data_IF_761995564897
#
_entry.id   IF_761995564897
#
_cell.length_a   1.000
_cell.length_b   1.000
_cell.length_c   1.000
_cell.angle_alpha   90.00
_cell.angle_beta   90.00
_cell.angle_gamma   90.00
#
_symmetry.space_group_name_H-M   'P 1'
#
loop_
_entity.id
_entity.type
_entity.pdbx_description
1 polymer ?
#
# COMPACT_ATOMS: atom_id res chain seq x y z
N UNK A 1 1.84 25.03 4.29
CA UNK A 1 2.08 23.82 4.12
C UNK A 1 1.53 22.98 5.20
N UNK A 2 1.85 23.37 6.50
CA UNK A 2 1.42 22.70 7.47
C UNK A 2 -0.14 22.09 8.33
N UNK A 3 -0.87 22.88 7.28
CA UNK A 3 -2.61 22.61 7.26
C UNK A 3 -2.95 21.25 6.79
N UNK A 4 -2.37 21.20 5.52
CA UNK A 4 -2.71 20.08 5.43
C UNK A 4 -2.40 18.92 5.28
N UNK A 5 -0.99 18.89 5.92
CA UNK A 5 -0.89 17.80 6.68
C UNK A 5 -1.83 17.21 8.40
N UNK A 6 -2.00 18.15 8.81
CA UNK A 6 -3.34 18.29 9.79
C UNK A 6 -4.50 17.93 9.62
N UNK A 7 -5.30 18.68 8.05
CA UNK A 7 -6.41 17.98 7.67
C UNK A 7 -5.98 16.21 7.28
N UNK A 8 -4.96 15.84 7.17
CA UNK A 8 -4.75 14.37 6.62
C UNK A 8 -4.78 13.30 7.88
N UNK A 9 -4.11 14.54 8.93
CA UNK A 9 -4.35 13.40 10.68
C UNK A 9 -5.52 14.05 11.16
N UNK A 10 -6.42 14.75 11.01
CA UNK A 10 -7.38 15.06 12.06
C UNK A 10 -8.90 14.48 11.21
N UNK A 11 -8.72 13.62 9.81
CA UNK A 11 -9.44 12.77 9.94
C UNK A 11 -9.92 12.04 11.51
N UNK A 12 -11.26 12.34 11.50
CA UNK A 12 -12.18 11.54 12.81
C UNK A 12 -12.39 10.13 11.93
N UNK A 13 -11.56 9.38 11.47
CA UNK A 13 -11.85 8.13 10.91
C UNK A 13 -11.11 7.56 12.29
N UNK A 14 -11.76 6.03 12.62
CA UNK A 14 -11.44 5.11 13.75
C UNK A 14 -10.01 4.88 13.54
N UNK A 15 -9.08 4.76 14.38
CA UNK A 15 -8.13 3.92 13.64
C UNK A 15 -7.43 2.94 12.94
N UNK A 16 -8.92 1.77 12.93
CA UNK A 16 -8.89 0.49 12.23
C UNK A 16 -8.70 0.84 10.68
N UNK A 17 -9.63 2.05 10.27
CA UNK A 17 -10.06 2.68 8.88
C UNK A 17 -8.65 3.06 8.22
N UNK A 18 -7.91 4.37 9.10
CA UNK A 18 -6.64 4.41 8.80
C UNK A 18 -5.48 3.06 8.19
N UNK A 19 -5.77 2.34 9.24
CA UNK A 19 -4.25 1.07 8.83
C UNK A 19 -5.23 0.34 7.72
N UNK A 20 -6.52 0.07 7.42
CA UNK A 20 -6.85 -0.35 6.38
C UNK A 20 -6.70 0.50 5.03
N UNK A 21 -6.83 2.10 5.09
CA UNK A 21 -6.02 2.76 3.97
C UNK A 21 -4.84 2.42 3.99
N UNK A 22 -4.05 2.30 4.89
CA UNK A 22 -2.40 2.11 4.67
C UNK A 22 -1.96 0.48 4.03
N UNK A 23 -3.05 -0.25 4.61
CA UNK A 23 -2.61 -1.65 3.92
C UNK A 23 -3.16 -1.92 2.16
N UNK A 24 -4.37 -1.35 2.16
CA UNK A 24 -4.56 -1.32 0.70
C UNK A 24 -3.39 -0.18 0.08
N UNK A 25 -3.06 0.79 0.14
CA UNK A 25 -2.42 1.52 -0.45
C UNK A 25 -1.09 0.87 -1.05
N UNK A 26 -0.34 0.26 0.19
CA UNK A 26 0.94 -0.58 0.07
C UNK A 26 0.49 -1.77 -0.68
N UNK A 27 -0.46 -2.53 -0.77
CA UNK A 27 -0.72 -2.90 -1.77
C UNK A 27 -0.27 -2.91 -3.28
N UNK A 28 -1.43 -1.95 -4.06
CA UNK A 28 -1.39 -1.45 -4.47
C UNK A 28 0.17 -0.75 -5.43
N UNK A 29 0.32 -0.26 -3.93
CA UNK A 29 1.88 0.32 -4.75
C UNK A 29 2.82 -0.39 -4.88
N UNK A 30 2.84 -1.76 -4.18
CA UNK A 30 3.82 -2.89 -4.78
C UNK A 30 3.27 -3.68 -6.02
N UNK A 31 2.05 -3.41 -6.49
CA UNK A 31 1.60 -4.26 -7.75
C UNK A 31 2.03 -3.54 -9.20
N UNK A 32 2.39 -4.06 -10.55
CA UNK A 32 2.93 -3.37 -11.55
C UNK A 32 1.64 -2.89 -12.48
N UNK A 33 0.61 -2.32 -11.70
CA UNK A 33 -0.35 -1.73 -12.48
C UNK A 33 -0.53 0.06 -12.56
N UNK A 34 0.61 0.28 -13.20
CA UNK A 34 1.22 1.64 -13.56
C UNK A 34 -0.14 2.43 -14.30
N UNK A 35 -0.50 3.85 -13.68
CA UNK A 35 -1.65 3.78 -14.20
C UNK A 35 -3.08 4.01 -13.52
N UNK A 36 -3.32 2.44 -13.26
CA UNK A 36 -4.01 2.24 -12.51
C UNK A 36 -4.28 1.55 -10.89
N UNK A 37 -3.15 1.48 -10.71
CA UNK A 37 -2.50 1.77 -9.03
C UNK A 37 -3.77 2.57 -8.04
N UNK A 38 -3.16 3.85 -8.34
CA UNK A 38 -4.24 5.10 -7.73
C UNK A 38 -5.95 4.60 -7.89
N UNK A 39 -6.71 4.26 -8.86
CA UNK A 39 -7.52 3.98 -9.17
C UNK A 39 -8.59 2.49 -7.98
N UNK A 40 -7.65 1.91 -8.18
CA UNK A 40 -7.37 0.25 -7.85
C UNK A 40 -7.43 0.98 -5.87
N UNK A 41 -6.29 1.42 -5.52
CA UNK A 41 -6.40 1.65 -4.31
C UNK A 41 -7.78 2.85 -3.73
N UNK A 42 -7.81 3.44 -4.15
CA UNK A 42 -8.60 4.26 -4.11
C UNK A 42 -10.00 3.81 -4.02
N UNK A 43 -10.24 2.95 -4.90
CA UNK A 43 -11.78 2.17 -4.75
C UNK A 43 -12.01 0.75 -4.00
N UNK A 44 -10.59 0.35 -3.80
CA UNK A 44 -10.90 -0.94 -2.79
C UNK A 44 -10.75 -0.43 -1.70
N UNK A 45 -9.91 0.57 -1.46
CA UNK A 45 -10.21 1.36 0.11
C UNK A 45 -11.56 1.92 0.60
N UNK A 46 -12.13 2.74 -0.58
CA UNK A 46 -13.36 2.71 -0.37
C UNK A 46 -14.44 1.14 0.10
N UNK A 47 -14.32 -0.05 -0.41
CA UNK A 47 -15.09 -1.05 -0.61
C UNK A 47 -14.73 -1.28 1.04
N UNK A 48 -13.38 -1.84 1.71
CA UNK A 48 -12.88 -1.92 3.08
C UNK A 48 -13.23 -1.14 3.51
N UNK A 49 -14.18 0.29 3.45
CA UNK A 49 -14.42 1.21 4.78
C UNK A 49 -13.09 1.95 5.16
N UNK A 50 -12.07 2.07 4.37
CA UNK A 50 -10.50 2.52 4.53
C UNK A 50 -10.26 3.76 4.09
N UNK A 51 -9.37 4.87 5.05
CA UNK A 51 -9.13 6.10 4.35
C UNK A 51 -8.84 6.47 3.51
N UNK A 52 -9.03 6.56 2.11
CA UNK A 52 -8.81 7.45 0.92
C UNK A 52 -7.74 7.70 0.16
N UNK A 53 -7.78 8.86 1.65
CA UNK A 53 -6.13 9.82 1.81
C UNK A 53 -4.99 8.79 1.47
N UNK A 54 -5.03 8.40 2.87
CA UNK A 54 -4.03 7.17 3.15
C UNK A 54 -3.70 6.04 2.16
N UNK A 55 -4.58 5.36 1.68
CA UNK A 55 -4.17 4.48 0.26
C UNK A 55 -3.66 5.88 -0.87
N UNK A 56 -4.05 6.86 -1.23
CA UNK A 56 -3.67 7.77 -2.28
C UNK A 56 -2.01 7.65 -1.66
N UNK A 57 -2.06 8.52 -0.55
CA UNK A 57 -0.49 9.16 -0.10
C UNK A 57 0.21 7.49 0.15
N UNK A 58 0.04 6.14 0.31
CA UNK A 58 0.95 5.50 0.21
C UNK A 58 1.75 4.72 -1.34
N UNK A 59 0.60 4.87 -2.38
CA UNK A 59 0.16 4.25 -3.80
C UNK A 59 1.51 5.58 -3.84
N UNK A 60 1.08 7.09 -3.77
CA UNK A 60 1.88 7.89 -4.36
C UNK A 60 3.81 7.72 -3.77
N UNK A 61 4.00 6.81 -2.53
CA UNK A 61 5.14 6.74 -2.26
C UNK A 61 6.56 5.35 -3.29
N UNK A 62 5.04 5.34 -4.08
CA UNK A 62 5.94 4.48 -5.57
C UNK A 62 6.31 5.33 -6.31
N UNK A 63 7.93 4.90 -6.44
CA UNK A 63 8.75 5.90 -7.21
C UNK A 63 9.49 5.00 -8.34
N UNK A 64 9.61 5.14 -9.42
CA UNK A 64 10.37 4.41 -10.45
C UNK A 64 11.81 4.00 -10.14
N UNK A 65 12.31 5.11 -9.21
CA UNK A 65 13.72 4.54 -8.16
C UNK A 65 13.73 3.76 -7.21
N UNK A 66 12.46 3.51 -6.03
CA UNK A 66 11.66 2.75 -5.46
C UNK A 66 11.69 0.98 -6.12
N UNK A 67 11.03 1.48 -7.27
CA UNK A 67 10.34 0.53 -8.13
C UNK A 67 11.06 -0.47 -8.58
N UNK A 68 11.89 -0.31 -9.00
CA UNK A 68 12.53 -0.84 -10.20
C UNK A 68 13.91 -2.12 -9.25
N UNK A 69 14.25 -2.08 -8.50
CA UNK A 69 14.73 -2.72 -7.12
C UNK A 69 13.61 -3.75 -6.59
N UNK A 70 12.55 -3.15 -5.92
CA UNK A 70 11.54 -4.24 -5.59
C UNK A 70 10.90 -5.16 -6.53
N UNK A 71 10.77 -4.75 -7.31
CA UNK A 71 10.01 -5.65 -8.74
C UNK A 71 11.39 -6.55 -9.38
N UNK A 72 12.34 -6.03 -9.23
CA UNK A 72 13.83 -7.56 -9.21
C UNK A 72 13.15 -8.25 -8.04
N UNK A 73 13.00 -8.06 -7.37
CA UNK A 73 13.34 -8.46 -5.92
C UNK A 73 11.70 -9.65 -5.99
N UNK A 74 10.81 -9.03 -6.53
CA UNK A 74 9.36 -9.66 -6.87
C UNK A 74 9.19 -10.90 -7.88
N UNK A 75 10.18 -10.20 -8.79
CA UNK A 75 10.17 -11.02 -9.99
C UNK A 75 11.29 -12.49 -9.32
N UNK A 76 12.28 -12.19 -9.10
CA UNK A 76 13.06 -12.99 -8.63
C UNK A 76 12.13 -14.14 -7.62
N UNK A 77 11.98 -13.92 -6.70
CA UNK A 77 10.71 -14.14 -5.62
C UNK A 77 9.81 -14.97 -6.06
N UNK A 78 9.14 -14.63 -7.23
CA UNK A 78 8.05 -15.03 -7.97
C UNK A 78 8.96 -16.27 -8.67
N UNK A 79 9.84 -16.30 -9.49
CA UNK A 79 10.38 -17.14 -10.40
C UNK A 79 11.26 -18.44 -9.24
N UNK A 80 11.13 -18.21 -8.02
CA UNK A 80 11.93 -18.91 -6.98
C UNK A 80 10.55 -20.16 -7.01
N UNK A 81 9.29 -19.30 -6.55
CA UNK A 81 8.38 -19.93 -6.22
C UNK A 81 7.19 -21.09 -7.79
N UNK A 82 7.46 -20.32 -8.44
CA UNK A 82 7.20 -20.98 -9.67
C UNK A 82 7.84 -22.23 -10.49
N UNK A 83 9.01 -22.25 -9.50
CA UNK A 83 10.48 -23.25 -10.29
C UNK A 83 10.33 -22.79 -11.85
N UNK A 84 10.86 -21.76 -12.03
CA UNK A 84 11.35 -20.95 -12.73
C UNK A 84 12.81 -20.85 -13.01
N UNK A 85 13.68 -20.91 -14.04
CA UNK A 85 15.08 -20.47 -13.86
C UNK A 85 15.01 -18.80 -13.50
N UNK A 86 16.06 -18.73 -12.92
CA UNK A 86 16.25 -17.08 -12.28
C UNK A 86 17.15 -16.45 -13.58
N UNK A 87 16.39 -16.37 -14.47
CA UNK A 87 17.32 -16.03 -16.05
C UNK A 87 16.09 -14.63 -16.58
N UNK A 88 16.56 -13.80 -16.52
CA UNK A 88 16.38 -12.67 -17.29
C UNK A 88 16.07 -13.07 -18.35
N UNK A 89 15.10 -12.83 -19.07
CA UNK A 89 14.71 -13.14 -20.54
C UNK A 89 15.80 -11.74 -21.65
N UNK A 90 16.34 -12.47 -22.68
CA UNK A 90 17.08 -11.57 -23.47
C UNK A 90 15.78 -11.23 -24.48
N UNK A 91 16.11 -9.58 -24.42
CA UNK A 91 14.89 -9.08 -24.91
C UNK A 91 15.67 -8.61 -26.45
N UNK A 92 16.90 -8.67 -26.55
CA UNK A 92 18.03 -8.45 -27.92
C UNK A 92 17.42 -9.90 -28.69
N UNK A 93 17.10 -11.13 -28.29
CA UNK A 93 17.17 -11.73 -29.00
C UNK A 93 15.62 -11.71 -29.78
N UNK A 94 14.85 -10.91 -29.13
CA UNK A 94 13.22 -11.00 -29.96
C UNK A 94 13.61 -10.39 -31.69
N UNK A 95 13.05 -11.56 -32.45
CA UNK A 95 12.69 -11.42 -33.63
C UNK A 95 10.89 -11.08 -34.25
N UNK A 96 10.35 -11.09 -33.37
CA UNK A 96 9.06 -10.40 -33.68
C UNK A 96 7.65 -10.82 -32.94
N UNK A 97 6.51 -10.06 -33.36
CA UNK A 97 5.49 -10.75 -32.23
C UNK A 97 5.33 -11.83 -31.31
N UNK A 98 5.59 -12.88 -32.49
CA UNK A 98 5.55 -14.34 -31.32
C UNK A 98 6.08 -14.56 -30.78
N UNK A 99 7.57 -13.73 -30.95
CA UNK A 99 8.37 -14.06 -29.33
C UNK A 99 7.32 -12.74 -28.22
N UNK A 100 6.93 -12.20 -28.54
CA UNK A 100 6.46 -11.19 -27.43
C UNK A 100 5.70 -11.83 -26.97
N UNK A 101 4.73 -12.51 -27.93
CA UNK A 101 3.39 -13.66 -26.98
C UNK A 101 4.16 -14.23 -25.94
N UNK A 102 5.17 -14.94 -26.62
CA UNK A 102 5.83 -15.96 -25.31
C UNK A 102 6.54 -15.63 -24.54
N UNK A 103 6.91 -14.36 -24.27
CA UNK A 103 7.73 -13.60 -23.74
C UNK A 103 7.24 -12.70 -22.13
N UNK A 104 5.66 -12.72 -22.51
CA UNK A 104 4.78 -12.05 -22.00
C UNK A 104 4.34 -12.64 -20.61
N UNK A 105 4.02 -13.89 -20.60
CA UNK A 105 4.10 -14.71 -19.65
C UNK A 105 4.82 -14.81 -18.70
N UNK A 106 5.76 -15.34 -19.30
CA UNK A 106 7.17 -15.52 -18.75
C UNK A 106 7.62 -14.52 -17.78
N UNK A 107 7.70 -12.75 -18.13
CA UNK A 107 7.92 -11.91 -17.18
C UNK A 107 6.82 -11.74 -16.28
N UNK A 108 5.45 -11.80 -16.64
CA UNK A 108 4.34 -11.42 -16.54
C UNK A 108 3.84 -12.06 -14.75
N UNK A 109 4.15 -13.23 -15.21
CA UNK A 109 3.05 -14.45 -13.88
C UNK A 109 4.25 -14.63 -13.02
N UNK A 110 5.45 -14.21 -13.17
CA UNK A 110 6.46 -14.55 -12.02
C UNK A 110 6.34 -13.30 -11.55
N UNK A 111 6.12 -12.13 -11.92
CA UNK A 111 6.55 -10.69 -11.78
C UNK A 111 4.90 -10.52 -10.71
N UNK A 112 3.57 -10.70 -11.21
CA UNK A 112 2.39 -10.57 -10.21
C UNK A 112 2.35 -11.52 -9.36
N UNK A 113 2.70 -13.17 -9.19
CA UNK A 113 3.08 -14.20 -8.48
C UNK A 113 3.75 -13.71 -6.79
N UNK A 114 5.33 -12.70 -7.49
CA UNK A 114 5.99 -12.26 -6.09
C UNK A 114 5.31 -10.43 -5.64
N UNK A 115 4.54 -10.12 -6.87
CA UNK A 115 4.23 -8.61 -6.15
C UNK A 115 2.84 -9.00 -5.49
N UNK A 116 2.16 -10.07 -5.88
CA UNK A 116 0.77 -10.43 -5.03
C UNK A 116 1.47 -11.18 -3.42
N UNK A 117 2.03 -11.72 -3.15
CA UNK A 117 3.04 -12.16 -1.91
C UNK A 117 3.81 -11.52 -1.27
N UNK A 118 4.44 -10.09 -1.85
CA UNK A 118 5.06 -9.50 -1.14
C UNK A 118 4.00 -8.78 -0.84
N UNK A 119 2.96 -7.56 -1.77
CA UNK A 119 2.09 -7.26 -1.56
C UNK A 119 1.21 -7.32 0.01
N UNK A 120 0.52 -8.66 -0.27
CA UNK A 120 -0.20 -9.19 0.73
C UNK A 120 0.59 -9.46 2.09
N UNK A 121 1.73 -9.38 2.22
CA UNK A 121 2.50 -10.36 3.13
C UNK A 121 2.79 -8.53 3.73
N UNK A 122 3.28 -7.65 3.04
CA UNK A 122 3.72 -6.57 3.59
C UNK A 122 2.46 -5.55 3.57
N UNK A 123 1.08 -5.58 2.93
CA UNK A 123 0.25 -5.35 3.76
C UNK A 123 -0.50 -5.67 4.49
N UNK A 124 -0.47 -7.09 5.20
CA UNK A 124 -0.76 -7.28 6.61
C UNK A 124 0.37 -6.95 7.33
N UNK A 125 1.46 -6.49 7.39
CA UNK A 125 2.61 -5.87 7.96
C UNK A 125 1.73 -4.42 8.74
N UNK A 126 1.70 -3.78 7.26
CA UNK A 126 1.09 -2.33 7.56
C UNK A 126 -0.23 -2.28 8.50
N UNK A 127 -0.87 -3.29 7.97
CA UNK A 127 -1.79 -3.33 8.85
C UNK A 127 -2.10 -3.28 10.04
N UNK A 128 -0.94 -4.09 10.38
CA UNK A 128 -0.48 -4.85 11.96
C UNK A 128 -0.03 -3.73 12.98
N UNK A 129 1.02 -3.10 12.05
CA UNK A 129 1.70 -2.32 12.30
C UNK A 129 1.00 -0.64 12.05
N UNK A 130 0.44 -0.72 11.90
CA UNK A 130 -0.30 1.09 11.74
C UNK A 130 -1.50 0.60 12.96
N UNK A 131 -2.19 -0.04 13.25
CA UNK A 131 -2.74 -0.80 14.22
C UNK A 131 -2.66 -0.40 15.77
N UNK A 132 -1.24 -1.44 15.30
CA UNK A 132 -0.32 -1.02 17.23
C UNK A 132 0.03 0.31 17.77
N UNK A 133 0.46 0.98 16.42
CA UNK A 133 1.43 2.67 16.67
C UNK A 133 -0.18 3.04 16.97
N UNK A 134 -0.94 2.94 16.66
CA UNK A 134 -2.57 4.03 16.46
C UNK A 134 -2.86 4.31 17.74
N UNK A 135 -3.43 2.73 18.08
CA UNK A 135 -3.85 2.64 19.33
C UNK A 135 -2.52 2.60 20.31
N UNK A 136 -1.72 2.76 20.39
CA UNK A 136 -0.35 3.14 21.21
C UNK A 136 -0.56 4.50 21.69
N UNK A 137 -0.96 5.56 20.45
CA UNK A 137 -0.85 6.91 20.50
C UNK A 137 -2.27 7.34 20.87
N UNK A 138 -3.14 6.44 20.69
CA UNK A 138 -4.77 6.82 21.05
C UNK A 138 -4.56 6.73 22.83
N UNK A 139 -3.79 5.49 23.54
CA UNK A 139 -3.90 5.39 24.59
C UNK A 139 -2.77 6.31 25.31
N UNK A 140 -1.67 7.04 24.48
CA UNK A 140 -0.80 8.48 24.98
C UNK A 140 -1.78 9.40 25.33
N UNK A 141 -2.81 9.92 24.03
CA UNK A 141 -3.05 10.91 24.04
C UNK A 141 -4.60 11.03 24.35
N UNK A 142 -4.95 10.53 25.15
CA UNK A 142 -6.71 10.21 25.59
C UNK A 142 -6.81 10.55 26.69
N UNK A 143 -6.25 11.53 27.35
CA UNK A 143 -6.77 12.17 28.19
C UNK A 143 -6.77 14.02 27.44
N UNK A 144 -8.35 14.09 27.60
CA UNK A 144 -8.55 15.94 27.71
C UNK A 144 -8.26 16.28 28.46
N UNK A 145 -7.83 17.71 28.07
CA UNK A 145 -7.93 18.68 29.05
C UNK A 145 -9.01 18.97 29.70
N UNK A 146 -9.02 18.57 30.95
CA UNK A 146 -9.91 19.28 31.96
C UNK A 146 -10.61 20.89 31.58
N UNK A 147 -11.08 21.10 30.66
CA UNK A 147 -11.87 22.45 30.89
C UNK A 147 -12.93 22.62 31.65
N UNK A 148 -12.68 22.75 33.27
CA UNK A 148 -13.60 22.80 33.68
C UNK A 148 -14.49 23.75 32.71
N UNK A 149 -15.84 22.76 33.59
CA UNK A 149 -17.21 23.12 33.79
C UNK A 149 -17.13 24.81 34.81
N UNK A 150 -17.34 25.53 34.66
CA UNK A 150 -18.26 26.44 35.97
C UNK A 150 -18.87 26.56 36.12
N UNK A 151 -19.39 26.09 36.87
CA UNK A 151 -20.42 26.36 37.31
C UNK A 151 -22.25 25.58 37.18
N UNK A 152 -22.30 24.92 37.64
CA UNK A 152 -23.63 24.55 38.05
C UNK A 152 -23.55 25.48 39.12
N UNK A 153 -24.59 26.73 38.64
CA UNK A 153 -25.68 27.56 39.93
C UNK A 153 -26.98 27.66 39.69
N UNK A 154 -27.61 26.52 40.63
CA UNK A 154 -28.89 26.74 40.31
C UNK A 154 -29.62 27.67 41.32
N UNK A 155 -30.78 28.12 41.20
CA UNK A 155 -31.77 29.13 41.95
C UNK A 155 -31.30 30.83 41.80
#
# INVERSE_FOLDING_TARGET
MRRWAQKILQVRDHPEAQARGLATGFFFAVTPFWGLQLVLALTVSHLVRGNKVLAAAMTALNNPITALPLYGLCFFLGQVILGGSAEVPDFAAMRGMADLVRLGPALLLPLLTGTTLVGLAGAAAVYFLSGRILEALAARYGSPPDDGQPGKTQA
#
